data_IF_790733217507
#
_entry.id   IF_790733217507
#
_cell.length_a   1.000
_cell.length_b   1.000
_cell.length_c   1.000
_cell.angle_alpha   90.00
_cell.angle_beta   90.00
_cell.angle_gamma   90.00
#
_symmetry.space_group_name_H-M   'P 1'
#
loop_
_entity.id
_entity.type
_entity.pdbx_description
1 polymer ?
#
# COMPACT_ATOMS: atom_id res chain seq x y z
N UNK A 1 -2.26 -5.53 -22.64
CA UNK A 1 -2.31 -6.72 -22.51
C UNK A 1 -2.91 -6.98 -20.19
N UNK A 2 -3.96 -7.54 -20.72
CA UNK A 2 -4.59 -8.01 -18.75
C UNK A 2 -3.61 -8.65 -18.16
N UNK A 3 -2.13 -8.72 -17.73
CA UNK A 3 -1.58 -9.22 -17.35
C UNK A 3 -1.67 -9.43 -15.82
N UNK A 4 -2.34 -10.49 -15.14
CA UNK A 4 -2.20 -10.88 -13.79
C UNK A 4 -0.84 -11.25 -12.91
N UNK A 5 -0.73 -10.35 -12.07
CA UNK A 5 0.65 -10.25 -11.80
C UNK A 5 0.65 -11.20 -10.61
N UNK A 6 0.96 -12.68 -10.07
CA UNK A 6 1.05 -13.17 -9.16
C UNK A 6 2.65 -13.15 -8.48
N UNK A 7 2.95 -12.54 -7.49
CA UNK A 7 4.24 -12.92 -6.53
C UNK A 7 3.96 -13.67 -5.40
N UNK A 8 4.66 -14.83 -5.00
CA UNK A 8 4.52 -15.51 -3.86
C UNK A 8 4.92 -14.76 -2.54
N UNK A 9 5.66 -14.77 -1.97
CA UNK A 9 6.26 -14.92 -0.71
C UNK A 9 7.66 -14.19 -1.42
N UNK A 10 8.14 -12.62 -1.12
CA UNK A 10 9.66 -12.22 -1.46
C UNK A 10 9.98 -11.88 -0.33
N UNK A 11 11.19 -12.14 -0.32
CA UNK A 11 11.78 -11.46 1.01
C UNK A 11 13.21 -10.83 1.02
N UNK A 12 13.30 -9.73 -0.07
CA UNK A 12 14.59 -9.36 -0.56
C UNK A 12 14.99 -7.88 0.33
N UNK A 13 16.72 -7.73 0.32
CA UNK A 13 16.91 -6.73 1.28
C UNK A 13 16.04 -5.52 0.65
N UNK A 14 16.24 -5.26 -0.63
CA UNK A 14 15.61 -3.83 -0.74
C UNK A 14 14.82 -4.16 -2.49
N UNK A 15 13.98 -3.71 -2.40
CA UNK A 15 12.74 -4.09 -3.62
C UNK A 15 12.88 -2.29 -4.10
N UNK A 16 13.13 -2.15 -5.73
CA UNK A 16 12.72 -1.55 -6.20
C UNK A 16 11.39 -1.67 -7.44
N UNK A 17 10.59 -1.30 -7.92
CA UNK A 17 9.75 -1.61 -8.91
C UNK A 17 9.13 -0.06 -9.38
N UNK A 18 9.42 0.23 -10.85
CA UNK A 18 9.58 1.84 -11.63
C UNK A 18 8.85 2.15 -11.59
N UNK A 19 7.32 1.48 -12.39
CA UNK A 19 6.51 1.42 -12.34
C UNK A 19 5.52 0.28 -12.47
N UNK A 20 4.05 -0.54 -12.15
CA UNK A 20 3.71 -1.27 -12.04
C UNK A 20 2.11 -1.12 -12.46
N UNK A 21 1.79 -1.34 -13.34
CA UNK A 21 0.40 -1.31 -14.63
C UNK A 21 0.28 -2.75 -14.33
N UNK A 22 -1.45 -3.07 -13.84
CA UNK A 22 -1.66 -4.30 -14.11
C UNK A 22 -3.19 -4.59 -13.67
N UNK A 23 -3.88 -5.66 -14.39
CA UNK A 23 -5.25 -5.33 -14.23
C UNK A 23 -5.49 -6.17 -12.77
N UNK A 24 -4.66 -6.92 -12.05
CA UNK A 24 -4.78 -8.02 -10.97
C UNK A 24 -3.49 -8.33 -10.25
N UNK A 25 -3.47 -7.47 -9.02
CA UNK A 25 -1.62 -7.78 -8.59
C UNK A 25 -2.23 -8.77 -7.36
N UNK A 26 -1.84 -9.54 -7.16
CA UNK A 26 -1.70 -10.51 -5.88
C UNK A 26 0.00 -10.63 -5.52
N UNK A 27 -0.08 -10.26 -4.29
CA UNK A 27 1.47 -10.52 -3.59
C UNK A 27 1.05 -10.89 -2.37
N UNK A 28 1.36 -12.69 -2.03
CA UNK A 28 0.66 -13.00 -0.51
C UNK A 28 1.52 -12.71 0.61
N UNK A 29 2.61 -12.35 0.47
CA UNK A 29 3.61 -11.51 0.96
C UNK A 29 4.89 -10.78 0.97
N UNK A 30 5.17 -10.11 1.17
CA UNK A 30 6.34 -9.02 0.89
C UNK A 30 7.30 -8.88 2.09
N UNK A 31 7.99 -9.12 2.62
CA UNK A 31 9.04 -8.72 3.46
C UNK A 31 10.32 -8.09 3.10
N UNK A 32 10.55 -6.53 3.31
CA UNK A 32 11.57 -5.76 2.62
C UNK A 32 12.33 -4.94 3.99
N UNK A 33 13.56 -4.61 3.87
CA UNK A 33 14.05 -3.70 4.49
C UNK A 33 13.87 -2.36 3.88
N UNK A 34 13.65 -2.02 2.65
CA UNK A 34 13.38 -0.90 1.97
C UNK A 34 12.63 -1.76 0.60
N UNK A 35 11.19 -0.96 0.46
CA UNK A 35 10.62 -0.94 -0.51
C UNK A 35 9.73 0.17 -1.41
N UNK A 36 10.03 0.09 -2.24
CA UNK A 36 10.24 1.26 -3.04
C UNK A 36 9.25 1.09 -4.34
N UNK A 37 8.42 1.75 -4.33
CA UNK A 37 7.33 1.47 -5.65
C UNK A 37 6.83 3.41 -6.48
N UNK A 38 7.30 4.11 -6.85
CA UNK A 38 7.04 5.19 -7.51
C UNK A 38 6.06 5.32 -7.86
N UNK A 39 5.42 4.83 -8.62
CA UNK A 39 4.12 4.32 -9.45
C UNK A 39 3.39 2.87 -9.34
N UNK A 40 2.26 2.72 -8.76
CA UNK A 40 1.00 1.60 -8.65
C UNK A 40 -0.01 1.60 -9.15
N UNK A 41 -0.44 1.34 -10.29
CA UNK A 41 -2.09 1.30 -11.07
C UNK A 41 -2.02 -0.10 -11.01
N UNK A 42 -3.94 -0.02 -10.43
CA UNK A 42 -4.02 -1.73 -10.57
C UNK A 42 -5.51 -2.00 -10.82
N UNK A 43 -6.45 -2.37 -11.13
CA UNK A 43 -7.71 -2.81 -10.99
C UNK A 43 -8.04 -3.30 -10.23
N UNK A 44 -7.36 -4.35 -9.25
CA UNK A 44 -7.51 -5.27 -7.87
C UNK A 44 -5.99 -5.39 -7.36
N UNK A 45 -5.87 -4.32 -6.08
CA UNK A 45 -4.37 -5.17 -5.67
C UNK A 45 -4.69 -5.72 -4.17
N UNK A 46 -3.97 -7.05 -4.09
CA UNK A 46 -4.47 -7.82 -3.07
C UNK A 46 -3.35 -7.87 -2.28
N UNK A 47 -3.08 -7.71 -1.07
CA UNK A 47 -1.40 -8.51 -0.26
C UNK A 47 -1.82 -8.57 1.15
N UNK A 48 -1.99 -9.77 1.56
CA UNK A 48 -2.45 -10.48 2.74
C UNK A 48 -1.51 -9.68 3.80
N UNK A 49 -0.33 -9.85 3.44
CA UNK A 49 0.61 -9.20 4.61
C UNK A 49 1.93 -8.34 3.92
N UNK A 50 2.13 -7.74 4.31
CA UNK A 50 3.24 -6.35 3.89
C UNK A 50 4.29 -6.29 5.19
N UNK A 51 5.58 -6.45 5.32
CA UNK A 51 6.11 -5.96 6.52
C UNK A 51 7.39 -5.51 5.99
N UNK A 52 7.64 -4.01 6.20
CA UNK A 52 8.90 -2.99 5.75
C UNK A 52 9.18 -2.16 6.63
N UNK A 53 10.83 -2.39 6.66
CA UNK A 53 11.37 -1.40 7.46
C UNK A 53 11.29 0.49 6.81
N UNK A 54 11.02 0.49 5.68
CA UNK A 54 10.94 1.52 5.06
C UNK A 54 9.72 1.05 3.66
N UNK A 55 8.57 2.03 3.48
CA UNK A 55 8.16 1.71 2.82
C UNK A 55 7.61 2.94 1.96
N UNK A 56 7.57 3.31 0.39
CA UNK A 56 7.50 4.65 -0.24
C UNK A 56 6.90 4.54 -1.30
N UNK A 57 5.91 4.59 -1.54
CA UNK A 57 5.02 4.83 -2.90
C UNK A 57 4.18 6.18 -2.91
N UNK A 58 4.95 6.75 -3.56
CA UNK A 58 4.29 8.04 -4.56
C UNK A 58 3.01 8.39 -4.77
N UNK A 59 2.53 7.40 -5.53
CA UNK A 59 1.59 7.56 -6.40
C UNK A 59 0.61 5.79 -6.26
N UNK A 60 -0.06 5.45 -5.44
CA UNK A 60 -1.24 4.72 -5.71
C UNK A 60 -2.46 4.87 -5.93
N UNK A 61 -2.78 3.78 -7.68
CA UNK A 61 -4.00 4.22 -7.52
C UNK A 61 -4.97 2.58 -7.94
N UNK A 62 -5.63 2.23 -7.42
CA UNK A 62 -6.63 0.90 -7.58
C UNK A 62 -8.12 1.46 -7.54
N UNK A 63 -8.92 0.14 -8.20
CA UNK A 63 -10.14 0.62 -7.64
C UNK A 63 -10.97 -0.30 -6.57
N UNK A 64 -9.67 -1.29 -6.39
CA UNK A 64 -10.20 -1.80 -4.62
C UNK A 64 -8.53 -2.40 -4.55
N UNK A 65 -8.67 -2.18 -3.37
CA UNK A 65 -7.16 -2.00 -2.27
C UNK A 65 -7.55 -2.70 -1.08
N UNK A 66 -6.83 -4.25 -0.80
CA UNK A 66 -7.46 -4.87 -0.20
C UNK A 66 -5.26 -5.47 1.02
N UNK A 67 -5.01 -4.80 1.88
CA UNK A 67 -3.97 -5.05 2.39
C UNK A 67 -4.13 -5.52 3.89
N UNK A 68 -5.06 -7.11 4.67
CA UNK A 68 -5.53 -7.10 6.23
C UNK A 68 -4.73 -6.39 6.74
N UNK A 69 -2.71 -6.77 6.82
CA UNK A 69 -1.73 -5.98 7.57
C UNK A 69 -0.62 -5.82 6.80
N UNK A 70 -0.59 -4.35 7.40
CA UNK A 70 0.14 -3.95 7.17
C UNK A 70 1.46 -3.38 7.78
N UNK A 71 2.93 -3.75 8.32
CA UNK A 71 3.18 -3.79 9.19
C UNK A 71 4.45 -2.71 8.43
N UNK A 72 5.03 -0.75 9.26
CA UNK A 72 5.95 -0.73 8.59
C UNK A 72 6.36 0.04 9.64
N UNK A 73 7.95 0.47 9.58
CA UNK A 73 8.54 0.97 10.82
C UNK A 73 8.25 2.85 9.93
N UNK A 74 8.49 3.13 8.78
CA UNK A 74 8.06 4.49 7.99
C UNK A 74 7.53 4.44 6.84
N UNK A 75 6.42 4.56 6.69
CA UNK A 75 5.38 4.77 5.86
C UNK A 75 5.16 6.10 5.19
N UNK A 76 5.55 6.25 3.75
CA UNK A 76 5.37 6.85 3.17
C UNK A 76 4.22 7.21 1.60
N UNK A 77 3.17 7.36 1.86
CA UNK A 77 2.27 7.27 0.80
C UNK A 77 1.49 8.42 0.36
N UNK A 78 2.36 9.70 -0.52
CA UNK A 78 1.73 11.10 -1.04
C UNK A 78 0.52 11.09 -1.56
N UNK A 79 0.09 10.61 -2.45
CA UNK A 79 -1.67 10.06 -3.33
C UNK A 79 -1.65 8.01 -3.03
N UNK A 80 -2.83 8.62 -2.37
CA UNK A 80 -3.91 7.50 -2.87
C UNK A 80 -5.32 7.31 -2.96
N UNK A 81 -5.21 6.91 -4.28
CA UNK A 81 -6.83 7.18 -4.79
C UNK A 81 -7.46 5.44 -4.83
N UNK A 82 -8.44 5.42 -4.23
CA UNK A 82 -9.03 4.17 -4.55
C UNK A 82 -10.59 4.08 -3.99
N UNK A 83 -10.96 3.49 -5.29
CA UNK A 83 -12.79 3.39 -4.85
C UNK A 83 -12.86 2.76 -3.77
N UNK A 84 -12.48 1.50 -3.53
CA UNK A 84 -12.46 0.91 -1.97
C UNK A 84 -11.02 0.55 -1.59
N UNK A 85 -10.58 0.86 0.11
CA UNK A 85 -9.81 0.48 0.40
C UNK A 85 -10.27 -0.19 2.09
N UNK A 86 -9.20 -1.26 2.00
CA UNK A 86 -9.64 -2.08 3.09
C UNK A 86 -8.37 -2.70 3.88
N UNK A 87 -8.00 -2.16 5.13
CA UNK A 87 -6.97 -2.03 5.72
C UNK A 87 -7.21 -2.29 7.25
N UNK A 88 -7.54 -3.43 7.75
CA UNK A 88 -8.06 -4.08 9.51
C UNK A 88 -7.05 -3.49 9.88
N UNK A 89 -5.83 -3.88 9.81
CA UNK A 89 -4.46 -3.56 10.62
C UNK A 89 -3.35 -2.76 10.23
N UNK A 90 -3.52 -1.59 10.47
CA UNK A 90 -2.02 -0.72 9.93
C UNK A 90 -1.35 -0.56 11.07
N UNK A 91 -0.13 -0.65 11.29
CA UNK A 91 0.76 -0.38 12.01
C UNK A 91 1.95 -0.04 11.59
N UNK A 92 2.85 1.48 12.07
CA UNK A 92 3.51 2.04 12.10
C UNK A 92 4.03 2.82 12.79
N UNK A 93 5.77 3.04 12.59
CA UNK A 93 6.02 4.64 13.82
C UNK A 93 5.76 5.25 13.22
N UNK A 94 5.90 6.17 11.83
CA UNK A 94 5.61 7.26 11.31
C UNK A 94 4.57 6.48 10.31
N UNK A 95 3.81 7.39 9.82
CA UNK A 95 2.72 7.46 9.17
C UNK A 95 2.44 8.60 8.26
N UNK A 96 2.95 8.90 6.80
CA UNK A 96 2.65 9.90 6.08
C UNK A 96 1.63 10.12 4.72
N UNK A 97 0.47 10.29 5.14
CA UNK A 97 -0.28 9.87 3.55
C UNK A 97 -1.11 11.77 3.43
N UNK A 98 -0.82 12.57 3.20
CA UNK A 98 -1.38 13.91 2.97
C UNK A 98 -2.41 13.64 1.81
N UNK A 99 -2.59 12.97 0.69
CA UNK A 99 -3.94 12.86 0.29
C UNK A 99 -4.55 11.22 -0.16
N UNK A 100 -5.71 11.22 0.18
CA UNK A 100 -6.54 10.25 0.49
C UNK A 100 -7.93 9.96 0.27
N UNK A 101 -7.90 9.51 -1.16
CA UNK A 101 -9.31 9.88 -1.99
C UNK A 101 -10.16 8.32 -1.83
N UNK A 102 -10.78 8.00 -0.74
CA UNK A 102 -11.19 6.58 -1.37
C UNK A 102 -12.97 7.29 -1.37
N UNK A 103 -13.91 6.14 -2.38
CA UNK A 103 -15.13 6.31 -1.95
C UNK A 103 -15.66 5.54 -1.08
N UNK A 104 -15.01 4.29 -0.36
CA UNK A 104 -15.34 3.50 0.72
C UNK A 104 -13.92 3.14 1.42
N UNK A 105 -14.11 3.13 2.69
CA UNK A 105 -12.36 3.51 3.51
C UNK A 105 -12.92 2.43 4.86
N UNK A 106 -11.98 1.21 4.89
CA UNK A 106 -11.86 0.53 6.06
C UNK A 106 -10.71 0.02 6.76
N UNK A 107 -10.48 1.09 8.08
CA UNK A 107 -9.37 1.06 8.98
C UNK A 107 -9.46 0.81 10.43
N UNK A 108 -10.25 0.01 10.95
CA UNK A 108 -10.65 -0.25 12.15
C UNK A 108 -9.53 -0.13 13.23
N UNK A 109 -8.32 -0.77 13.04
CA UNK A 109 -7.37 -0.55 13.46
C UNK A 109 -6.07 -0.04 13.08
N UNK A 110 -5.71 1.37 13.61
CA UNK A 110 -4.57 2.14 13.28
C UNK A 110 -3.64 2.54 14.32
N UNK A 111 -2.57 2.01 14.17
CA UNK A 111 -1.28 2.60 15.32
C UNK A 111 -0.07 3.21 14.73
N UNK A 112 -0.57 4.40 15.27
CA UNK A 112 0.91 5.22 14.38
C UNK A 112 1.53 5.74 15.80
N UNK A 113 2.74 6.19 16.06
CA UNK A 113 3.48 7.08 17.10
C UNK A 113 3.59 8.16 16.29
N UNK A 114 3.15 8.23 15.14
CA UNK A 114 3.14 9.75 14.27
C UNK A 114 2.64 9.84 13.31
N UNK A 115 1.08 10.13 13.06
CA UNK A 115 0.46 10.47 11.73
C UNK A 115 0.97 11.75 11.42
N UNK A 116 0.70 11.96 9.96
CA UNK A 116 0.32 13.24 9.33
C UNK A 116 -0.53 12.90 7.71
N UNK A 117 -2.04 13.52 8.20
CA UNK A 117 -2.80 12.97 7.11
C UNK A 117 -3.11 14.37 6.77
N UNK A 118 -4.04 14.10 5.80
CA UNK A 118 -4.81 15.38 5.54
C UNK A 118 -5.70 14.22 4.39
N UNK A 119 -6.87 13.92 5.25
CA UNK A 119 -7.98 13.75 4.43
C UNK A 119 -8.58 14.85 3.70
N UNK A 120 -9.27 14.78 2.50
CA UNK A 120 -10.08 15.63 1.83
C UNK A 120 -11.34 14.41 1.81
N UNK A 121 -12.33 15.17 2.92
CA UNK A 121 -13.86 14.38 2.72
C UNK A 121 -14.49 14.59 0.94
N UNK A 122 -15.09 14.08 0.45
CA UNK A 122 -15.89 14.33 -0.43
C UNK A 122 -17.11 14.09 0.46
#
# INVERSE_FOLDING_TARGET
HPSKLLTPSLHPSKLFTPSLHSSKLFTLSLHSSKLLTPSLHSSKLFTPSLHSSKLFTPSLHSSKLFTPSLHSSKLFTPSLHSSKLFTPSLHSSKLFTPSLHPSKLFTPSLHSKYILRICFPL
#
